data_IF_510394839465
#
_entry.id   IF_510394839465
#
_cell.length_a   1.000
_cell.length_b   1.000
_cell.length_c   1.000
_cell.angle_alpha   90.00
_cell.angle_beta   90.00
_cell.angle_gamma   90.00
#
_symmetry.space_group_name_H-M   'P 1'
#
loop_
_entity.id
_entity.type
_entity.pdbx_description
1 polymer ?
#
# COMPACT_ATOMS: atom_id res chain seq x y z
N UNK A 1 -20.06 -0.63 -14.43
CA UNK A 1 -20.20 0.07 -13.52
C UNK A 1 -19.31 -0.90 -12.26
N UNK A 2 -18.13 -1.35 -11.86
CA UNK A 2 -17.84 -1.79 -10.86
C UNK A 2 -18.20 -1.72 -9.73
N UNK A 3 -19.34 -2.66 -9.12
CA UNK A 3 -19.88 -2.09 -7.35
C UNK A 3 -19.10 -3.00 -6.69
N UNK A 4 -18.75 -1.90 -5.26
CA UNK A 4 -17.84 -2.48 -4.56
C UNK A 4 -18.64 -3.43 -3.65
N UNK A 5 -18.54 -4.45 -3.91
CA UNK A 5 -19.28 -5.90 -2.69
C UNK A 5 -18.30 -5.16 -1.26
N UNK A 6 -19.09 -6.40 -0.73
CA UNK A 6 -18.60 -6.77 1.05
C UNK A 6 -17.20 -7.63 1.12
N UNK A 7 -17.22 -8.41 -0.26
CA UNK A 7 -16.42 -9.09 -0.04
C UNK A 7 -15.29 -8.57 -1.27
N UNK A 8 -14.99 -7.21 -1.32
CA UNK A 8 -13.90 -6.73 -1.83
C UNK A 8 -13.61 -6.17 -0.80
N UNK A 9 -11.82 -6.16 -0.93
CA UNK A 9 -10.77 -5.11 -0.23
C UNK A 9 -11.61 -3.56 -0.21
N UNK A 10 -11.79 -3.13 1.10
CA UNK A 10 -13.00 -2.30 1.36
C UNK A 10 -11.64 -1.42 2.89
N UNK A 11 -11.28 -1.86 3.66
CA UNK A 11 -10.70 -1.11 4.52
C UNK A 11 -9.80 -0.10 4.03
N UNK A 12 -10.37 0.79 4.00
CA UNK A 12 -10.01 2.17 3.50
C UNK A 12 -9.74 3.36 4.26
N UNK A 13 -8.67 3.18 5.39
CA UNK A 13 -8.22 3.69 6.61
C UNK A 13 -7.38 4.75 6.24
N UNK A 14 -6.64 5.83 5.01
CA UNK A 14 -5.97 6.53 5.19
C UNK A 14 -5.73 7.96 6.37
N UNK A 15 -6.64 8.15 6.82
CA UNK A 15 -6.93 9.43 7.68
C UNK A 15 -6.58 8.90 9.42
N UNK A 16 -6.51 7.49 9.41
CA UNK A 16 -6.08 6.76 10.49
C UNK A 16 -4.03 6.90 11.06
N UNK A 17 -3.99 7.31 9.46
CA UNK A 17 -2.07 7.29 9.12
C UNK A 17 -1.57 8.31 9.01
N UNK A 18 -0.15 9.00 9.46
CA UNK A 18 0.82 9.55 9.62
C UNK A 18 0.98 9.29 8.30
N UNK A 19 1.28 10.54 7.47
CA UNK A 19 2.38 10.46 5.94
C UNK A 19 3.80 10.28 6.90
N UNK A 20 4.48 9.46 6.34
CA UNK A 20 6.16 9.59 6.71
C UNK A 20 6.08 11.05 5.56
N UNK A 21 6.07 11.06 5.07
CA UNK A 21 6.51 12.28 3.90
C UNK A 21 6.54 13.65 4.54
N UNK A 22 5.19 13.21 5.34
CA UNK A 22 5.22 14.70 6.50
C UNK A 22 4.27 14.21 7.83
N UNK A 23 5.51 13.70 8.71
CA UNK A 23 4.99 13.19 10.03
C UNK A 23 4.14 13.79 10.68
N UNK A 24 3.66 15.30 10.87
CA UNK A 24 3.13 16.00 11.43
C UNK A 24 1.16 15.98 10.78
N UNK A 25 1.50 15.34 9.65
CA UNK A 25 0.06 15.15 9.03
C UNK A 25 -0.41 13.82 8.91
N UNK A 26 -2.02 13.81 8.49
CA UNK A 26 -2.78 12.45 8.55
C UNK A 26 -2.46 12.48 7.24
N UNK A 27 -2.99 11.38 6.50
CA UNK A 27 -3.27 11.04 4.91
C UNK A 27 -4.62 10.92 4.61
N UNK A 28 -4.62 12.42 3.86
CA UNK A 28 -5.95 12.39 3.02
C UNK A 28 -6.33 11.34 2.37
N UNK A 29 -7.69 11.03 1.28
CA UNK A 29 -7.85 10.09 0.64
C UNK A 29 -6.74 10.06 -0.75
N UNK A 30 -6.58 11.46 -1.05
CA UNK A 30 -6.23 11.97 -2.21
C UNK A 30 -4.65 11.66 -1.87
N UNK A 31 -3.91 12.31 -0.78
CA UNK A 31 -2.42 12.13 -0.58
C UNK A 31 -2.20 10.58 -0.42
N UNK A 32 -2.78 9.69 -0.01
CA UNK A 32 -3.01 8.22 0.18
C UNK A 32 -2.71 7.75 -1.42
N UNK A 33 -3.40 8.15 -2.40
CA UNK A 33 -3.31 7.68 -3.58
C UNK A 33 -1.98 8.46 -3.95
N UNK A 34 -1.66 9.23 -4.06
CA UNK A 34 -0.02 9.89 -4.58
C UNK A 34 1.08 9.38 -4.13
N UNK A 35 0.58 8.65 -2.80
CA UNK A 35 1.62 7.87 -1.99
C UNK A 35 2.13 6.46 -2.83
N UNK A 36 0.68 6.04 -2.86
CA UNK A 36 1.06 4.26 -3.44
C UNK A 36 1.34 4.80 -4.92
N UNK A 37 1.25 5.91 -5.59
CA UNK A 37 1.65 5.97 -7.07
C UNK A 37 2.96 6.19 -7.24
N UNK A 38 3.62 7.45 -5.76
CA UNK A 38 5.39 7.35 -5.77
C UNK A 38 5.51 6.07 -5.32
N UNK A 39 5.09 5.05 -4.45
CA UNK A 39 5.93 4.11 -4.23
C UNK A 39 5.79 2.84 -5.34
N UNK A 40 5.02 3.00 -6.45
CA UNK A 40 4.87 1.92 -7.64
C UNK A 40 5.50 2.39 -8.67
N UNK A 41 6.03 3.72 -8.60
CA UNK A 41 6.51 4.00 -9.68
C UNK A 41 8.53 4.12 -9.30
N UNK A 42 8.54 3.73 -8.35
CA UNK A 42 9.71 4.00 -7.47
C UNK A 42 10.36 2.46 -7.29
N UNK A 43 9.65 1.48 -7.70
CA UNK A 43 9.68 -0.09 -7.99
C UNK A 43 9.53 -0.78 -6.56
N UNK A 44 8.47 -0.48 -5.57
CA UNK A 44 8.44 -1.36 -4.14
C UNK A 44 8.28 -2.77 -5.13
N UNK A 45 8.13 -3.98 -3.77
CA UNK A 45 7.83 -5.08 -4.33
C UNK A 45 5.74 -5.06 -4.09
N UNK A 46 5.92 -5.40 -5.28
CA UNK A 46 4.38 -5.82 -5.53
C UNK A 46 4.08 -7.34 -5.59
N UNK A 47 3.09 -8.00 -4.67
CA UNK A 47 2.82 -9.27 -4.45
C UNK A 47 1.36 -9.64 -5.47
N UNK A 48 1.48 -10.39 -6.42
CA UNK A 48 0.31 -10.69 -7.47
C UNK A 48 -0.42 -11.88 -6.61
N UNK A 49 -1.63 -11.75 -6.22
CA UNK A 49 -2.35 -12.63 -5.57
C UNK A 49 -3.70 -13.21 -6.60
N UNK A 50 -3.90 -14.54 -6.17
CA UNK A 50 -5.28 -14.81 -6.20
C UNK A 50 -6.40 -14.54 -4.72
N UNK A 51 -7.29 -13.41 -5.48
CA UNK A 51 -8.12 -13.22 -3.95
C UNK A 51 -9.12 -13.92 -3.81
N UNK A 52 -9.16 -14.60 -2.06
CA UNK A 52 -10.40 -15.06 -2.00
C UNK A 52 -11.57 -14.68 -1.74
N UNK A 53 -11.92 -13.53 -1.54
CA UNK A 53 -12.87 -12.47 -1.69
C UNK A 53 -12.59 -11.63 -2.72
N UNK A 54 -13.08 -11.52 -3.51
CA UNK A 54 -14.56 -12.32 -4.32
C UNK A 54 -13.65 -12.87 -4.81
N UNK A 55 -13.58 -14.61 -5.14
CA UNK A 55 -12.66 -15.71 -5.18
C UNK A 55 -12.34 -15.91 -6.87
N UNK A 56 -10.93 -15.72 -6.83
CA UNK A 56 -10.74 -16.17 -8.32
C UNK A 56 -10.01 -14.51 -8.84
N UNK A 57 -10.62 -13.84 -8.52
CA UNK A 57 -9.81 -12.56 -9.01
C UNK A 57 -8.30 -12.42 -8.95
N UNK A 58 -7.96 -11.13 -9.53
CA UNK A 58 -6.44 -11.00 -9.33
C UNK A 58 -6.66 -9.57 -8.23
N UNK A 59 -5.44 -9.72 -7.14
CA UNK A 59 -4.87 -8.75 -6.05
C UNK A 59 -3.47 -8.43 -6.30
N UNK A 60 -3.39 -7.29 -6.00
CA UNK A 60 -2.13 -6.87 -5.81
C UNK A 60 -1.64 -6.30 -4.34
N UNK A 61 -0.71 -6.90 -4.23
CA UNK A 61 -0.44 -6.74 -2.47
C UNK A 61 0.90 -6.25 -2.05
N UNK A 62 0.97 -5.15 -1.31
CA UNK A 62 2.16 -4.45 -0.99
C UNK A 62 2.20 -3.86 0.56
N UNK A 63 3.66 -3.56 0.67
CA UNK A 63 3.92 -2.68 2.48
C UNK A 63 4.81 -1.73 2.16
N UNK A 64 4.13 -0.22 2.13
CA UNK A 64 4.88 0.90 1.79
C UNK A 64 5.28 1.21 3.43
N UNK A 65 5.94 2.24 3.57
CA UNK A 65 6.65 2.73 4.74
C UNK A 65 5.61 3.80 5.81
N UNK A 66 5.51 3.15 6.83
CA UNK A 66 4.81 4.00 7.57
C UNK A 66 5.11 4.74 8.35
N UNK A 67 5.34 5.67 9.94
CA UNK A 67 5.62 6.34 10.61
C UNK A 67 6.00 5.86 11.86
N UNK A 68 6.61 7.11 12.85
CA UNK A 68 7.49 6.20 13.72
C UNK A 68 6.12 4.89 14.76
N UNK A 69 5.47 5.28 14.77
CA UNK A 69 4.50 4.62 15.49
C UNK A 69 3.83 3.14 14.74
N UNK A 70 3.78 2.85 13.58
CA UNK A 70 3.20 2.24 12.13
C UNK A 70 4.61 1.92 11.31
N UNK A 71 5.39 0.85 11.64
CA UNK A 71 6.32 0.44 10.65
C UNK A 71 6.46 0.73 9.26
N UNK A 72 5.04 -0.14 8.86
CA UNK A 72 4.32 -0.17 7.89
C UNK A 72 2.91 -0.37 7.27
N UNK A 73 2.62 0.39 6.19
CA UNK A 73 1.30 0.42 5.91
C UNK A 73 0.94 -0.84 5.21
N UNK A 74 -0.34 -1.43 4.96
CA UNK A 74 -0.70 -2.71 4.10
C UNK A 74 -1.88 -2.38 3.24
N UNK A 75 -0.76 -2.32 1.77
CA UNK A 75 -1.76 -2.00 0.88
C UNK A 75 -2.58 -2.91 -0.47
N UNK A 76 -3.60 -3.08 -0.10
CA UNK A 76 -4.08 -4.11 -1.22
C UNK A 76 -5.14 -3.91 -2.23
N UNK A 77 -4.90 -3.92 -3.38
CA UNK A 77 -5.89 -3.36 -4.97
C UNK A 77 -6.21 -4.74 -5.48
N UNK A 78 -7.45 -4.21 -5.61
CA UNK A 78 -7.95 -5.60 -6.64
C UNK A 78 -8.74 -4.93 -7.84
N UNK A 79 -8.39 -5.29 -9.10
CA UNK A 79 -8.54 -4.75 -10.49
C UNK A 79 -9.63 -5.42 -10.76
N UNK A 80 -10.20 -4.66 -11.71
CA UNK A 80 -11.47 -5.06 -12.47
C UNK A 80 -11.14 -4.10 -14.02
N UNK A 81 -11.25 -4.44 -15.19
CA UNK A 81 -11.26 -3.52 -16.19
C UNK A 81 -10.30 -2.55 -16.32
N UNK A 82 -9.00 -3.14 -16.30
CA UNK A 82 -8.40 -2.61 -16.09
C UNK A 82 -8.17 -0.74 -15.08
N UNK A 83 -9.92 -1.21 -14.41
CA UNK A 83 -9.55 0.04 -12.80
C UNK A 83 -9.38 -0.25 -11.82
N UNK A 84 -9.09 0.00 -10.86
CA UNK A 84 -8.81 -0.41 -8.93
C UNK A 84 -10.73 -0.32 -8.67
N UNK A 85 -11.50 -1.50 -8.31
CA UNK A 85 -12.49 -1.84 -7.98
C UNK A 85 -12.89 -2.40 -6.51
N UNK A 86 -11.31 -2.37 -5.89
CA UNK A 86 -11.35 -2.58 -4.50
C UNK A 86 -10.10 -2.13 -3.60
N UNK A 87 -9.78 -2.19 -2.59
CA UNK A 87 -8.82 -1.50 -1.64
C UNK A 87 -8.89 -1.38 -0.44
N UNK A 88 -7.82 -1.35 -0.04
CA UNK A 88 -7.72 -1.58 1.50
C UNK A 88 -5.89 -0.21 1.65
N UNK A 89 -6.06 0.18 2.70
CA UNK A 89 -4.53 1.09 3.20
C UNK A 89 -4.76 1.01 4.72
N UNK A 90 -4.06 0.66 6.02
CA UNK A 90 -4.32 -0.11 6.79
C UNK A 90 -2.71 0.17 7.47
N UNK A 91 -2.61 0.77 9.17
CA UNK A 91 -1.40 -0.17 9.31
C UNK A 91 -1.47 -1.61 9.16
N UNK A 92 -0.11 -2.16 8.51
CA UNK A 92 0.10 -3.71 8.40
C UNK A 92 0.69 -4.12 10.34
N UNK A 93 -0.41 -5.04 10.43
CA UNK A 93 -0.47 -5.47 11.94
C UNK A 93 -0.25 -6.76 11.74
N UNK A 94 1.47 -7.13 12.11
CA UNK A 94 1.81 -8.38 11.52
C UNK A 94 1.35 -9.10 13.29
N UNK A 95 1.42 -10.33 13.31
CA UNK A 95 0.86 -10.97 14.64
C UNK A 95 1.92 -10.81 15.42
N UNK A 96 2.03 -10.36 16.60
CA UNK A 96 3.00 -10.36 17.84
C UNK A 96 4.39 -11.29 18.03
N UNK A 97 5.12 -10.73 17.31
CA UNK A 97 6.69 -11.59 17.18
C UNK A 97 7.01 -11.62 15.68
N UNK A 98 6.68 -11.21 15.25
CA UNK A 98 7.08 -11.57 13.87
C UNK A 98 8.28 -10.38 13.42
N UNK A 99 9.40 -10.89 13.41
CA UNK A 99 10.62 -10.08 13.33
C UNK A 99 10.86 -9.83 11.81
N UNK A 100 10.29 -9.08 11.37
CA UNK A 100 10.64 -8.81 9.71
C UNK A 100 11.82 -8.13 9.75
N UNK A 101 12.86 -9.19 8.76
CA UNK A 101 14.08 -8.59 8.80
C UNK A 101 13.63 -7.25 7.30
N UNK A 102 14.60 -6.10 8.07
CA UNK A 102 14.85 -4.96 6.80
C UNK A 102 15.35 -5.26 5.96
N UNK A 103 15.15 -5.39 4.49
CA UNK A 103 16.03 -5.27 3.77
C UNK A 103 15.38 -3.58 3.39
N UNK A 104 16.55 -2.35 3.59
CA UNK A 104 16.05 -1.15 3.11
C UNK A 104 17.33 -1.21 1.64
N UNK A 105 16.44 -1.09 0.36
CA UNK A 105 17.15 -0.83 -0.79
C UNK A 105 17.21 0.93 -0.41
N UNK A 106 18.28 1.72 -0.10
CA UNK A 106 18.61 2.80 0.00
C UNK A 106 19.15 2.50 -2.15
N UNK A 107 18.60 3.12 -2.72
CA UNK A 107 18.51 3.80 -4.01
C UNK A 107 19.19 5.08 -4.30
N UNK A 108 20.67 5.06 -4.16
CA UNK A 108 21.52 6.08 -4.09
C UNK A 108 21.13 6.41 -5.65
N UNK A 109 20.56 7.88 -5.77
CA UNK A 109 20.48 8.04 -7.46
C UNK A 109 22.11 8.45 -7.80
N UNK A 110 22.74 7.60 -8.39
CA UNK A 110 24.21 8.55 -9.06
C UNK A 110 23.26 9.44 -10.37
N UNK A 111 23.48 10.76 -9.53
CA UNK A 111 23.65 11.87 -10.27
C UNK A 111 24.72 11.66 -11.62
N UNK A 112 24.64 11.10 -12.92
CA UNK A 112 25.94 11.20 -13.68
C UNK A 112 25.90 12.50 -14.19
N UNK A 113 27.00 12.93 -13.51
CA UNK A 113 27.40 14.94 -14.33
C UNK A 113 28.27 14.23 -15.79
N UNK A 114 27.72 15.16 -16.28
CA UNK A 114 28.32 15.20 -17.92
C UNK A 114 29.80 15.33 -18.39
#
# INVERSE_FOLDING_TARGET
MALFTPDAPTRWQPRTLRDPRSPEEYFTDDSAWEYIADCLESGCPVETIVLDHPPGKTGFVFKVAGHAAVEAIYVKLQMGSDKVVGRSFHEDNPPKGTIVKRSFVLIERRKGRA
#
